data_IF_353140137733
#
_entry.id   IF_353140137733
#
_cell.length_a   1.000
_cell.length_b   1.000
_cell.length_c   1.000
_cell.angle_alpha   90.00
_cell.angle_beta   90.00
_cell.angle_gamma   90.00
#
_symmetry.space_group_name_H-M   'P 1'
#
loop_
_entity.id
_entity.type
_entity.pdbx_description
1 polymer ?
#
# COMPACT_ATOMS: atom_id res chain seq x y z
N UNK A 1 -0.48 7.47 12.11
CA UNK A 1 -1.78 6.63 11.90
C UNK A 1 -1.28 5.47 11.22
N UNK A 2 -0.27 5.20 10.42
CA UNK A 2 0.25 4.36 9.74
C UNK A 2 0.66 3.32 11.00
N UNK A 3 1.08 3.84 12.32
CA UNK A 3 1.72 3.06 13.47
C UNK A 3 0.64 2.54 14.49
N UNK A 4 -0.26 3.63 14.30
CA UNK A 4 -1.54 3.10 15.56
C UNK A 4 -3.19 3.42 15.17
N UNK A 5 -3.41 3.28 14.06
CA UNK A 5 -4.33 3.55 13.35
C UNK A 5 -4.85 5.31 13.13
N UNK A 6 -6.08 4.75 12.80
CA UNK A 6 -7.14 6.34 12.57
C UNK A 6 -7.38 7.38 13.63
N UNK A 7 -8.03 6.33 14.42
CA UNK A 7 -8.54 7.05 15.56
C UNK A 7 -8.00 6.92 16.96
N UNK A 8 -6.56 6.65 16.83
CA UNK A 8 -6.07 6.46 17.82
C UNK A 8 -5.80 7.95 18.17
N UNK A 9 -5.47 8.37 19.82
CA UNK A 9 -5.01 9.27 20.68
C UNK A 9 -3.49 10.03 20.10
N UNK A 10 -3.08 9.07 19.60
CA UNK A 10 -1.57 9.45 18.94
C UNK A 10 -2.09 10.42 17.31
N UNK A 11 -2.52 9.82 16.45
CA UNK A 11 -3.21 10.06 15.27
C UNK A 11 -3.81 11.50 15.67
N UNK A 12 -4.94 11.45 16.82
CA UNK A 12 -4.93 12.67 17.08
C UNK A 12 -4.44 13.84 17.84
N UNK A 13 -3.57 13.66 18.34
CA UNK A 13 -2.90 13.99 19.13
C UNK A 13 -1.77 15.02 18.05
N UNK A 14 -1.55 14.52 16.71
CA UNK A 14 -0.44 14.23 15.26
C UNK A 14 -1.39 15.84 14.90
N UNK A 15 -2.72 15.28 14.67
CA UNK A 15 -3.39 15.88 13.45
C UNK A 15 -3.43 17.74 14.52
N UNK A 16 -4.00 17.49 15.95
CA UNK A 16 -3.61 19.15 16.83
C UNK A 16 -2.12 19.71 16.46
N UNK A 17 -1.33 18.89 16.83
CA UNK A 17 -0.19 19.95 16.34
C UNK A 17 0.17 20.23 15.09
N UNK A 18 -0.66 19.87 13.80
CA UNK A 18 -0.48 20.54 13.03
C UNK A 18 -1.21 21.73 12.74
N UNK A 19 -2.92 21.43 13.52
CA UNK A 19 -3.50 22.56 13.47
C UNK A 19 -2.97 23.87 14.39
N UNK A 20 -1.69 23.45 15.48
CA UNK A 20 -1.11 24.72 16.35
C UNK A 20 -0.26 24.66 15.00
N UNK A 21 0.54 24.76 14.61
CA UNK A 21 1.46 24.87 13.69
C UNK A 21 0.78 25.79 12.40
N UNK A 22 -0.34 25.58 12.08
CA UNK A 22 -0.97 26.22 11.30
C UNK A 22 -1.19 27.65 11.73
N UNK A 23 -1.58 27.27 13.06
CA UNK A 23 -1.91 29.06 13.57
C UNK A 23 -0.63 29.78 13.95
N UNK A 24 0.55 28.98 14.10
CA UNK A 24 1.31 29.88 14.25
C UNK A 24 2.18 30.65 12.71
N UNK A 25 1.90 29.66 11.52
CA UNK A 25 2.41 30.11 10.22
C UNK A 25 1.46 31.49 10.06
N UNK A 26 0.03 31.13 10.10
CA UNK A 26 -1.24 32.47 10.05
C UNK A 26 -0.19 33.67 10.39
N UNK A 27 -0.22 33.13 12.16
CA UNK A 27 -0.08 34.27 13.09
C UNK A 27 1.32 34.99 12.94
N UNK A 28 2.38 34.44 11.81
CA UNK A 28 4.19 35.24 11.64
C UNK A 28 3.33 35.74 10.78
N UNK A 29 2.66 35.22 9.23
CA UNK A 29 2.09 36.30 7.92
C UNK A 29 1.50 37.51 8.81
N UNK A 30 0.86 37.32 9.42
CA UNK A 30 -0.36 38.90 10.12
C UNK A 30 1.18 39.79 10.78
N UNK A 31 1.88 39.12 11.73
CA UNK A 31 2.90 40.25 12.15
C UNK A 31 3.86 40.73 11.64
N UNK A 32 3.92 39.77 9.88
CA UNK A 32 5.02 40.29 9.41
C UNK A 32 4.40 41.49 8.33
N UNK A 33 2.90 41.54 8.07
CA UNK A 33 2.00 42.34 7.40
C UNK A 33 1.86 41.90 6.01
N UNK A 34 2.05 40.61 5.69
CA UNK A 34 2.22 39.81 4.24
C UNK A 34 0.64 38.78 4.46
N UNK A 35 -0.40 39.15 5.13
CA UNK A 35 -1.24 38.42 5.09
C UNK A 35 -2.08 38.62 3.65
N UNK A 36 -2.55 40.00 3.37
CA UNK A 36 -2.88 40.21 1.74
C UNK A 36 -2.28 40.07 1.28
N UNK A 37 -0.91 39.18 1.15
CA UNK A 37 -0.09 39.22 0.19
C UNK A 37 0.48 37.71 -0.33
N UNK A 38 -0.37 37.45 0.80
CA UNK A 38 0.09 35.40 0.97
C UNK A 38 -1.25 34.60 0.44
N UNK A 39 -1.41 33.72 -0.20
CA UNK A 39 -1.94 33.11 -0.56
C UNK A 39 -1.69 31.63 0.15
N UNK A 40 -2.77 31.21 1.20
CA UNK A 40 -2.44 29.56 2.01
C UNK A 40 -3.26 28.75 1.39
N UNK A 41 -2.54 27.07 0.71
CA UNK A 41 -3.56 26.10 0.64
C UNK A 41 -2.82 25.06 1.36
N UNK A 42 -3.67 24.56 1.53
CA UNK A 42 -4.17 23.35 2.98
C UNK A 42 -4.16 21.94 1.76
N UNK A 43 -3.48 20.94 1.63
CA UNK A 43 -3.51 20.03 0.69
C UNK A 43 -3.99 18.79 1.88
N UNK A 44 -4.81 17.80 1.35
CA UNK A 44 -4.28 16.31 1.59
C UNK A 44 -3.40 15.32 0.27
N UNK A 45 -2.50 14.78 1.04
CA UNK A 45 -2.08 14.22 -0.34
C UNK A 45 -3.19 12.47 -0.66
N UNK A 46 -3.69 11.98 0.39
CA UNK A 46 -4.17 10.82 -0.02
C UNK A 46 -5.10 10.54 1.69
N UNK A 47 -6.04 9.57 1.24
CA UNK A 47 -6.55 8.94 2.44
C UNK A 47 -6.00 7.71 2.61
N UNK A 48 -6.16 7.46 3.96
CA UNK A 48 -5.75 6.16 5.00
C UNK A 48 -7.20 5.08 5.47
N UNK A 49 -7.04 4.11 5.44
CA UNK A 49 -7.87 2.75 6.12
C UNK A 49 -7.51 2.18 7.32
N UNK A 50 -8.09 2.00 7.89
CA UNK A 50 -7.46 0.82 8.90
C UNK A 50 -7.00 -0.97 8.36
N UNK A 51 -5.70 -0.93 8.83
CA UNK A 51 -5.57 -2.42 8.28
C UNK A 51 -5.46 -3.87 9.36
N UNK A 52 -5.29 -4.79 9.14
CA UNK A 52 -5.60 -5.99 9.68
C UNK A 52 -4.25 -6.92 9.55
N UNK A 53 -4.54 -7.22 8.78
CA UNK A 53 -2.79 -8.24 7.95
C UNK A 53 -2.20 -7.73 6.56
N UNK A 54 -0.70 -7.82 6.64
CA UNK A 54 -0.30 -7.77 5.23
C UNK A 54 -0.02 -9.11 4.82
N UNK A 55 -0.34 -9.19 3.24
CA UNK A 55 -0.29 -10.13 2.46
C UNK A 55 1.54 -9.85 1.65
N UNK A 56 1.62 -11.20 1.27
CA UNK A 56 2.95 -11.22 0.92
C UNK A 56 3.07 -11.74 -0.55
N UNK A 57 2.82 -11.55 -1.67
CA UNK A 57 2.43 -12.26 -2.75
C UNK A 57 3.81 -12.98 -3.37
N UNK A 58 4.91 -12.60 -3.09
CA UNK A 58 6.16 -12.93 -3.41
C UNK A 58 6.64 -13.89 -2.85
N UNK A 59 5.75 -14.43 -1.61
CA UNK A 59 5.80 -15.96 -0.89
C UNK A 59 6.10 -17.06 -2.37
N UNK A 60 4.37 -16.59 -2.76
CA UNK A 60 4.25 -17.55 -3.38
C UNK A 60 4.91 -17.86 -5.12
N UNK A 61 5.59 -16.48 -5.50
CA UNK A 61 6.18 -16.43 -6.49
C UNK A 61 7.04 -17.40 -6.36
N UNK A 62 7.86 -16.93 -4.90
CA UNK A 62 9.55 -17.65 -4.76
C UNK A 62 8.68 -19.47 -4.93
N UNK A 63 8.05 -19.62 -4.45
CA UNK A 63 7.46 -21.38 -4.40
C UNK A 63 6.99 -21.49 -5.31
N UNK A 64 6.86 -20.72 -6.62
CA UNK A 64 6.16 -21.18 -8.39
C UNK A 64 7.71 -21.32 -8.95
N UNK A 65 9.08 -20.83 -8.10
CA UNK A 65 10.19 -20.85 -9.02
C UNK A 65 10.11 -19.60 -10.03
N UNK A 66 9.27 -18.30 -9.51
CA UNK A 66 8.74 -17.36 -10.45
C UNK A 66 10.05 -16.61 -10.05
N UNK A 67 10.63 -16.58 -9.04
CA UNK A 67 11.61 -15.75 -8.42
C UNK A 67 12.17 -16.30 -7.16
N UNK A 68 13.95 -16.01 -7.68
CA UNK A 68 14.82 -16.88 -6.65
C UNK A 68 15.12 -16.08 -5.50
N UNK A 69 15.16 -15.79 -4.30
CA UNK A 69 16.22 -15.22 -3.38
C UNK A 69 17.28 -15.89 -2.87
N UNK A 70 18.26 -14.35 -3.04
CA UNK A 70 19.89 -14.92 -3.35
C UNK A 70 20.32 -14.38 -2.14
N UNK A 71 21.05 -14.36 -1.02
CA UNK A 71 21.53 -13.19 0.10
C UNK A 71 20.27 -12.90 0.78
N UNK A 72 19.24 -13.25 0.96
CA UNK A 72 18.27 -12.58 1.80
C UNK A 72 17.55 -11.31 0.99
N UNK A 73 17.65 -11.61 -0.25
CA UNK A 73 17.04 -10.59 -1.50
C UNK A 73 16.45 -11.04 -2.50
N UNK A 74 15.22 -10.87 -3.09
CA UNK A 74 14.61 -11.53 -4.61
C UNK A 74 15.78 -10.73 -5.35
N UNK A 75 16.55 -11.77 -6.32
CA UNK A 75 17.33 -11.30 -7.07
C UNK A 75 17.40 -11.66 -8.71
N UNK A 76 16.83 -12.72 -8.73
CA UNK A 76 16.29 -13.48 -10.03
C UNK A 76 15.13 -13.00 -10.51
N UNK A 77 14.15 -12.97 -11.08
CA UNK A 77 12.55 -13.05 -11.42
C UNK A 77 12.48 -13.09 -13.14
N UNK A 78 11.51 -13.89 -13.18
CA UNK A 78 10.66 -13.77 -14.45
C UNK A 78 9.04 -13.11 -14.00
N UNK A 79 8.79 -13.44 -12.96
CA UNK A 79 7.47 -12.34 -12.15
C UNK A 79 7.77 -12.08 -11.00
N UNK A 80 7.28 -11.08 -10.01
CA UNK A 80 7.66 -10.58 -8.74
C UNK A 80 5.91 -9.53 -8.88
N UNK A 81 5.97 -9.69 -7.67
CA UNK A 81 5.34 -8.57 -6.72
C UNK A 81 5.92 -7.34 -6.06
N UNK A 82 5.07 -5.88 -6.46
CA UNK A 82 5.70 -5.00 -6.15
C UNK A 82 4.45 -4.46 -5.24
N UNK A 83 4.69 -4.23 -3.64
CA UNK A 83 3.80 -3.48 -3.01
C UNK A 83 3.30 -1.85 -3.68
N UNK A 84 2.33 -1.67 -3.07
CA UNK A 84 2.02 -0.18 -3.74
C UNK A 84 0.73 0.14 -2.25
N UNK A 85 1.02 -0.70 -1.05
CA UNK A 85 0.11 -0.70 0.42
C UNK A 85 -1.38 -1.64 -0.22
N UNK A 86 -2.01 -0.38 -0.49
CA UNK A 86 -3.72 -1.27 -1.01
C UNK A 86 -3.15 -1.69 -2.23
N UNK A 87 -3.06 -1.32 -3.51
CA UNK A 87 -2.68 -2.12 -4.43
C UNK A 87 -1.25 -2.92 -4.54
N UNK A 88 -0.95 -3.87 -5.15
CA UNK A 88 0.37 -4.54 -5.64
C UNK A 88 0.51 -4.62 -7.34
N UNK A 89 0.89 -4.49 -8.12
CA UNK A 89 2.04 -4.63 -9.16
C UNK A 89 2.33 -5.46 -9.15
N UNK A 90 2.35 -6.34 -10.43
CA UNK A 90 2.70 -7.70 -10.57
C UNK A 90 3.61 -7.66 -12.42
N UNK A 91 4.80 -7.54 -12.05
CA UNK A 91 5.49 -7.72 -13.31
C UNK A 91 6.11 -8.95 -14.03
N UNK A 92 6.09 -9.21 -14.75
CA UNK A 92 6.13 -10.16 -15.37
C UNK A 92 7.71 -10.31 -16.25
N UNK A 93 8.52 -10.62 -16.55
CA UNK A 93 9.97 -9.92 -17.13
C UNK A 93 9.73 -11.27 -18.61
N UNK A 94 9.47 -12.41 -17.96
CA UNK A 94 9.54 -13.27 -19.29
C UNK A 94 7.92 -13.96 -19.76
N UNK A 95 7.82 -13.36 -21.12
CA UNK A 95 6.17 -13.15 -21.75
C UNK A 95 5.49 -14.43 -21.70
N UNK A 96 6.15 -15.61 -21.64
CA UNK A 96 6.14 -16.95 -21.36
C UNK A 96 5.31 -17.64 -20.33
N UNK A 97 5.70 -16.54 -19.15
CA UNK A 97 5.08 -16.48 -17.63
C UNK A 97 3.98 -15.81 -17.26
N UNK A 98 3.12 -14.94 -18.13
CA UNK A 98 2.51 -14.50 -17.74
C UNK A 98 1.09 -15.07 -17.36
N UNK A 99 0.80 -16.55 -18.38
CA UNK A 99 -0.62 -16.96 -18.35
C UNK A 99 -0.22 -18.40 -17.13
N UNK A 100 0.69 -18.61 -16.56
CA UNK A 100 1.80 -19.15 -15.32
C UNK A 100 1.23 -18.37 -14.46
N UNK A 101 1.80 -16.63 -14.37
CA UNK A 101 1.25 -15.78 -12.86
C UNK A 101 0.01 -15.58 -13.09
N UNK A 102 -0.42 -15.10 -13.99
CA UNK A 102 -1.94 -15.03 -13.93
C UNK A 102 -2.93 -16.51 -13.12
N UNK A 103 -2.24 -17.67 -13.83
CA UNK A 103 -3.54 -18.66 -13.13
C UNK A 103 -2.72 -18.50 -11.51
N UNK A 104 -1.66 -18.36 -11.50
CA UNK A 104 -1.17 -18.81 -9.62
C UNK A 104 -1.95 -17.46 -9.26
N UNK A 105 -1.82 -16.20 -9.15
CA UNK A 105 -2.48 -15.01 -8.53
C UNK A 105 -4.06 -15.29 -8.47
N UNK A 106 -4.90 -15.81 -9.76
CA UNK A 106 -6.48 -16.59 -9.35
C UNK A 106 -6.49 -17.42 -8.33
N UNK A 107 -5.16 -18.50 -8.47
CA UNK A 107 -5.48 -19.42 -6.96
C UNK A 107 -5.54 -18.93 -5.94
N UNK A 108 -4.49 -17.78 -5.68
CA UNK A 108 -4.44 -17.02 -4.65
C UNK A 108 -5.69 -16.48 -4.14
N UNK A 109 -6.10 -15.69 -5.25
CA UNK A 109 -7.49 -15.03 -4.58
C UNK A 109 -8.38 -16.23 -4.53
N UNK A 110 -8.67 -16.99 -5.27
CA UNK A 110 -9.53 -18.03 -4.95
C UNK A 110 -9.64 -18.92 -3.27
N UNK A 111 -8.93 -18.37 -2.51
CA UNK A 111 -8.50 -19.00 -1.03
C UNK A 111 -9.15 -18.34 -0.14
N UNK A 112 -9.66 -19.39 0.86
CA UNK A 112 -10.75 -18.76 1.85
C UNK A 112 -9.72 -17.15 2.57
N UNK A 113 -9.97 -16.41 2.57
CA UNK A 113 -9.66 -15.12 3.05
C UNK A 113 -8.40 -14.75 2.99
N UNK A 114 -8.31 -14.63 1.44
CA UNK A 114 -7.09 -14.35 0.49
C UNK A 114 -6.50 -13.04 0.87
N UNK A 115 -7.77 -12.10 1.22
CA UNK A 115 -7.32 -10.37 1.39
C UNK A 115 -6.65 -9.38 -0.22
N UNK A 116 -6.61 -10.50 -1.31
CA UNK A 116 -7.04 -9.83 -2.42
C UNK A 116 -8.85 -9.52 -3.10
N UNK A 117 -9.11 -8.46 -3.17
CA UNK A 117 -10.57 -7.96 -3.71
C UNK A 117 -10.89 -8.40 -5.29
N UNK A 118 -9.68 -7.60 -5.79
CA UNK A 118 -9.88 -7.40 -7.30
C UNK A 118 -8.31 -7.75 -7.81
N UNK A 119 -8.46 -8.34 -9.34
CA UNK A 119 -7.24 -8.44 -9.91
C UNK A 119 -7.11 -7.56 -11.39
N UNK A 120 -6.76 -7.06 -11.92
CA UNK A 120 -6.55 -5.90 -13.05
C UNK A 120 -5.65 -6.44 -14.11
N UNK A 121 -6.03 -6.43 -15.29
CA UNK A 121 -5.62 -6.90 -16.59
C UNK A 121 -4.52 -5.70 -17.00
N UNK A 122 -3.29 -5.30 -17.65
CA UNK A 122 -2.62 -4.35 -18.30
C UNK A 122 -3.37 -3.79 -18.39
N UNK A 123 -4.30 -3.82 -19.62
CA UNK A 123 -5.00 -3.21 -20.44
C UNK A 123 -6.15 -2.03 -19.40
N UNK A 124 -7.06 -2.73 -18.00
CA UNK A 124 -7.95 -2.36 -17.49
C UNK A 124 -7.02 -1.23 -16.09
N UNK A 125 -5.72 -1.93 -15.93
CA UNK A 125 -4.90 -1.08 -14.62
C UNK A 125 -4.68 0.23 -15.79
N UNK A 126 -3.94 0.00 -17.07
CA UNK A 126 -3.67 1.21 -17.54
C UNK A 126 -5.17 2.28 -17.88
N UNK A 127 -5.68 2.27 -17.71
CA UNK A 127 -7.16 2.63 -18.43
C UNK A 127 -7.50 3.29 -16.82
N UNK A 128 -7.08 3.09 -15.68
CA UNK A 128 -7.21 3.80 -14.41
C UNK A 128 -5.82 4.52 -13.99
N UNK A 129 -4.56 4.56 -15.01
CA UNK A 129 -3.56 5.20 -14.79
C UNK A 129 -2.96 4.89 -14.24
N UNK A 130 -2.14 2.83 -14.39
CA UNK A 130 -1.29 2.58 -13.41
C UNK A 130 -0.35 2.33 -14.08
N UNK A 131 0.84 1.86 -13.75
CA UNK A 131 1.95 1.33 -14.75
C UNK A 131 1.86 0.66 -16.16
N UNK A 132 1.60 1.11 -16.49
CA UNK A 132 1.41 0.24 -18.09
C UNK A 132 2.68 -0.88 -18.37
N UNK A 133 3.62 -1.27 -17.69
CA UNK A 133 4.82 -2.05 -18.07
C UNK A 133 4.06 -3.00 -16.90
N UNK A 134 3.40 -2.90 -15.54
CA UNK A 134 2.74 -4.31 -15.13
C UNK A 134 2.12 -5.22 -16.21
N UNK A 135 2.06 -6.55 -15.64
CA UNK A 135 1.15 -7.36 -16.21
C UNK A 135 -0.11 -7.51 -15.76
N UNK A 136 -0.53 -7.09 -14.42
CA UNK A 136 -1.50 -7.61 -13.55
C UNK A 136 -1.07 -6.48 -12.09
N UNK A 137 -2.54 -5.54 -11.89
CA UNK A 137 -2.60 -4.81 -10.84
C UNK A 137 -3.59 -5.62 -10.00
N UNK A 138 -3.15 -5.95 -8.34
CA UNK A 138 -4.04 -6.27 -7.33
C UNK A 138 -4.16 -5.33 -6.44
N UNK A 139 -5.56 -5.35 -5.92
CA UNK A 139 -6.31 -4.45 -5.00
C UNK A 139 -6.59 -5.09 -3.77
N UNK A 140 -6.17 -4.58 -2.56
CA UNK A 140 -6.34 -5.75 -1.38
C UNK A 140 -8.03 -5.30 -0.95
N UNK A 141 -8.26 -6.25 -0.68
CA UNK A 141 -9.74 -6.30 0.15
C UNK A 141 -9.91 -5.77 1.14
N UNK A 142 -11.25 -5.38 2.34
CA UNK A 142 -10.78 -4.88 3.83
C UNK A 142 -10.21 -5.24 5.04
N UNK A 143 -9.36 -4.47 5.39
CA UNK A 143 -8.61 -4.54 6.01
C UNK A 143 -7.35 -5.35 5.97
N UNK A 144 -7.02 -5.47 4.48
CA UNK A 144 -5.65 -6.30 4.08
C UNK A 144 -4.85 -4.76 3.30
N UNK A 145 -3.42 -5.07 3.10
CA UNK A 145 -2.64 -4.38 2.36
C UNK A 145 -1.30 -5.67 1.52
N UNK A 146 -0.87 -5.07 0.83
CA UNK A 146 0.50 -5.95 0.34
C UNK A 146 1.98 -5.20 0.75
N UNK A 147 2.60 -6.50 1.16
CA UNK A 147 4.00 -5.71 1.34
C UNK A 147 4.98 -6.97 0.40
N UNK A 148 6.40 -6.38 0.64
CA UNK A 148 7.54 -6.61 -0.59
C UNK A 148 7.88 -8.20 -0.14
N UNK A 149 7.87 -8.71 1.21
CA UNK A 149 8.33 -9.93 2.39
C UNK A 149 7.94 -11.34 1.00
N UNK A 150 9.04 -12.33 1.26
CA UNK A 150 8.51 -13.32 0.85
C UNK A 150 8.65 -15.02 1.88
N UNK A 151 8.91 -14.63 3.21
CA UNK A 151 9.04 -15.52 4.09
C UNK A 151 7.79 -16.14 4.70
N UNK A 152 6.91 -15.77 4.28
CA UNK A 152 5.59 -15.95 4.64
C UNK A 152 4.12 -15.00 3.75
N UNK A 153 3.51 -16.04 3.79
CA UNK A 153 2.21 -15.10 2.97
C UNK A 153 1.38 -14.12 3.46
N UNK A 154 1.16 -13.95 5.02
CA UNK A 154 0.19 -13.53 5.76
C UNK A 154 1.18 -12.97 7.29
N UNK A 155 1.18 -12.13 7.27
CA UNK A 155 1.42 -11.29 9.06
C UNK A 155 0.49 -10.55 9.86
N UNK A 156 -0.28 -10.31 10.77
CA UNK A 156 -1.48 -9.59 11.61
C UNK A 156 -0.38 -8.48 11.44
N UNK A 157 -1.50 -6.95 11.37
CA UNK A 157 -0.71 -6.21 12.08
C UNK A 157 -1.20 -6.34 13.19
N UNK A 158 -0.10 -6.45 14.04
CA UNK A 158 -0.51 -6.45 15.87
C UNK A 158 -0.08 -5.59 16.65
N UNK A 159 -1.48 -5.16 17.71
CA UNK A 159 -1.42 -3.63 18.24
C UNK A 159 -0.18 -3.55 19.25
N UNK A 160 -0.26 -4.75 19.60
CA UNK A 160 1.70 -4.46 20.44
C UNK A 160 2.63 -4.08 20.40
N UNK A 161 3.44 -4.74 19.01
CA UNK A 161 4.47 -4.83 18.78
C UNK A 161 4.92 -3.52 17.71
N UNK A 162 3.99 -2.74 17.11
CA UNK A 162 3.84 -1.72 16.52
C UNK A 162 5.62 -0.71 16.21
N UNK A 163 5.65 -0.27 17.44
CA UNK A 163 7.40 0.06 17.92
C UNK A 163 8.26 -0.39 17.60
N UNK A 164 8.87 -1.63 16.98
CA UNK A 164 9.96 -2.37 16.82
C UNK A 164 9.72 -2.90 15.41
N UNK A 165 8.58 -2.90 14.78
CA UNK A 165 8.63 -3.54 13.24
C UNK A 165 7.60 -2.54 12.36
N UNK A 166 8.76 -1.54 11.58
CA UNK A 166 8.18 -0.87 10.22
C UNK A 166 7.35 -1.65 9.45
N UNK A 167 7.88 -2.87 9.35
CA UNK A 167 6.62 -3.44 8.55
C UNK A 167 5.32 -4.38 8.30
N UNK A 168 4.97 -3.56 9.81
CA UNK A 168 3.71 -4.01 10.28
C UNK A 168 2.74 -2.27 10.26
N UNK A 169 1.75 -2.32 9.56
CA UNK A 169 0.82 -1.09 9.72
C UNK A 169 -0.30 -0.83 10.47
N UNK A 170 -0.75 -0.43 10.97
CA UNK A 170 -2.48 -0.29 11.70
C UNK A 170 -3.13 0.53 10.55
N UNK A 171 -2.71 1.21 9.98
CA UNK A 171 -3.15 2.41 8.77
C UNK A 171 -2.47 2.19 7.47
N UNK A 172 -3.20 2.22 6.04
CA UNK A 172 -2.69 2.35 5.31
C UNK A 172 -3.07 3.02 4.15
N UNK A 173 -2.86 3.42 2.97
CA UNK A 173 -3.40 3.86 1.71
C UNK A 173 -2.87 3.12 0.42
N UNK A 174 -3.13 4.11 -0.72
CA UNK A 174 -2.85 3.10 -2.24
C UNK A 174 -4.02 1.91 -2.58
N UNK A 175 -5.35 2.24 -2.23
CA UNK A 175 -5.93 1.47 -2.53
C UNK A 175 -6.71 2.29 -3.55
N UNK A 176 -8.02 1.79 -4.73
CA UNK A 176 -8.54 2.89 -5.86
C UNK A 176 -9.32 3.91 -4.94
N UNK A 177 -9.72 4.48 -5.85
CA UNK A 177 -10.19 6.00 -5.42
C UNK A 177 -11.27 6.10 -5.61
N UNK A 178 -12.09 4.38 -6.06
CA UNK A 178 -13.61 4.29 -6.58
C UNK A 178 -14.38 3.70 -5.60
N UNK A 179 -13.61 3.35 -4.16
CA UNK A 179 -13.55 2.30 -3.32
C UNK A 179 -14.59 3.32 -2.33
N UNK A 180 -16.00 2.56 -1.55
CA UNK A 180 -16.55 3.48 -0.81
C UNK A 180 -15.69 3.36 0.45
N UNK A 181 -16.17 5.04 0.96
CA UNK A 181 -15.30 5.74 2.27
C UNK A 181 -13.80 6.16 1.74
N UNK A 182 -13.26 6.24 0.30
CA UNK A 182 -12.35 7.38 0.40
C UNK A 182 -13.19 8.78 -0.16
#
# INVERSE_FOLDING_TARGET
>A
RHLYGLDSPEAMAALRRHDERLGELLGLLRKMGLEEETDVVILGDHCQLDVKEAIYPNYYFVKAGLAEVKKGRIRNWRAIARDCDGCCYIYVKDPECVRRTETLVTRMMERENSGIARMFTREEAAALGADPECAFVLEAADGYYFQNGWEEYRRKAGASDHHTDFHIQAATHGYLPDRDGY
#
